data_IF_962125549644
#
_entry.id   IF_962125549644
#
_cell.length_a   1.000
_cell.length_b   1.000
_cell.length_c   1.000
_cell.angle_alpha   90.00
_cell.angle_beta   90.00
_cell.angle_gamma   90.00
#
_symmetry.space_group_name_H-M   'P 1'
#
loop_
_entity.id
_entity.type
_entity.pdbx_description
1 polymer ?
#
# COMPACT_ATOMS: atom_id res chain seq x y z
N UNK A 1 34.04 -13.94 22.05
CA UNK A 1 33.18 -14.38 21.19
C UNK A 1 32.71 -12.61 20.26
N UNK A 2 33.27 -13.04 18.68
CA UNK A 2 32.33 -11.69 17.61
C UNK A 2 31.11 -12.05 16.76
N UNK A 3 30.61 -11.46 17.32
CA UNK A 3 29.06 -11.76 16.32
C UNK A 3 29.20 -10.40 15.05
N UNK A 4 29.05 -10.18 13.58
CA UNK A 4 28.38 -9.18 13.39
C UNK A 4 27.58 -9.65 12.28
N UNK A 5 26.57 -8.80 12.17
CA UNK A 5 25.04 -8.88 11.36
C UNK A 5 25.30 -7.83 10.28
N UNK A 6 24.88 -8.23 9.05
CA UNK A 6 24.37 -7.53 8.02
C UNK A 6 23.55 -6.29 8.09
N UNK A 7 23.50 -5.13 7.91
CA UNK A 7 22.43 -4.19 7.93
C UNK A 7 21.16 -4.85 6.72
N UNK A 8 20.31 -5.09 7.86
CA UNK A 8 18.82 -5.40 7.35
C UNK A 8 18.42 -4.63 6.36
N UNK A 9 17.44 -4.68 4.90
CA UNK A 9 17.17 -4.00 3.76
C UNK A 9 16.35 -3.19 4.23
N UNK A 10 15.55 -3.08 5.96
CA UNK A 10 14.54 -1.97 6.21
C UNK A 10 15.32 -1.34 6.95
N UNK A 11 14.93 0.12 7.09
CA UNK A 11 15.94 0.50 7.82
C UNK A 11 15.58 0.40 9.57
N UNK A 12 16.04 -0.19 9.98
CA UNK A 12 15.79 -0.19 11.60
C UNK A 12 17.31 0.12 12.66
N UNK A 13 16.88 1.27 13.31
CA UNK A 13 18.11 1.67 14.46
C UNK A 13 18.99 0.51 14.97
N UNK A 14 19.98 0.16 14.32
CA UNK A 14 20.84 -0.14 14.73
C UNK A 14 21.02 -0.67 16.22
N UNK A 15 21.98 0.41 16.75
CA UNK A 15 22.24 -0.04 18.24
C UNK A 15 21.68 -0.42 19.03
N UNK A 16 20.15 -0.61 18.97
CA UNK A 16 19.09 -1.28 20.01
C UNK A 16 19.36 -2.67 19.15
N UNK A 17 19.70 -3.03 17.93
CA UNK A 17 19.85 -4.78 17.84
C UNK A 17 21.02 -5.23 18.53
N UNK A 18 21.95 -4.79 18.89
CA UNK A 18 23.18 -4.71 19.16
C UNK A 18 22.98 -5.01 20.54
N UNK A 19 22.59 -4.40 21.56
CA UNK A 19 22.96 -3.87 22.68
C UNK A 19 21.74 -5.20 23.14
N UNK A 20 20.48 -5.86 22.50
CA UNK A 20 20.14 -7.13 22.43
C UNK A 20 20.86 -8.50 22.35
N UNK A 21 21.47 -8.06 21.50
CA UNK A 21 22.47 -9.34 21.31
C UNK A 21 23.64 -9.56 21.98
N UNK A 22 24.36 -8.29 22.33
CA UNK A 22 25.21 -8.34 23.71
C UNK A 22 24.89 -9.17 25.04
N UNK A 23 23.25 -8.97 25.55
CA UNK A 23 23.09 -9.38 26.32
C UNK A 23 22.58 -11.00 26.06
N UNK A 24 22.16 -11.80 24.93
CA UNK A 24 21.98 -13.03 24.76
C UNK A 24 23.96 -13.89 24.47
N UNK A 25 24.25 -13.21 24.39
CA UNK A 25 26.08 -13.64 24.54
C UNK A 25 26.27 -13.72 25.67
N UNK A 26 25.87 -12.71 26.91
CA UNK A 26 26.35 -12.54 28.32
C UNK A 26 25.57 -13.72 29.04
N UNK A 27 24.24 -13.81 28.38
CA UNK A 27 23.46 -15.48 29.19
C UNK A 27 23.74 -16.73 28.73
N UNK A 28 24.51 -17.27 27.33
CA UNK A 28 25.51 -18.16 27.47
C UNK A 28 26.56 -17.79 27.68
N UNK A 29 27.53 -16.98 27.87
CA UNK A 29 28.91 -16.85 29.01
C UNK A 29 28.80 -17.12 30.54
N UNK A 30 27.37 -16.32 30.95
CA UNK A 30 27.12 -16.63 32.03
C UNK A 30 26.96 -18.02 32.93
N UNK A 31 26.10 -18.91 31.71
CA UNK A 31 25.77 -20.50 32.27
C UNK A 31 27.07 -21.04 32.34
N UNK A 32 27.92 -20.89 31.13
CA UNK A 32 29.40 -21.38 31.44
C UNK A 32 29.88 -21.19 31.93
N UNK A 33 30.55 -19.54 32.50
CA UNK A 33 31.52 -18.56 32.94
C UNK A 33 30.99 -17.61 34.36
N UNK A 34 31.53 -18.27 35.87
CA UNK A 34 31.04 -17.99 36.65
C UNK A 34 31.43 -16.18 37.00
N UNK A 35 31.53 -15.48 36.02
CA UNK A 35 32.23 -14.07 36.20
C UNK A 35 31.36 -13.15 35.97
N UNK A 36 31.25 -11.41 36.60
CA UNK A 36 30.68 -10.44 36.65
C UNK A 36 30.61 -9.92 35.02
N UNK A 37 29.50 -9.87 34.93
CA UNK A 37 29.61 -8.93 33.03
C UNK A 37 29.11 -7.74 33.14
N UNK A 38 30.11 -6.41 32.83
CA UNK A 38 29.62 -5.61 32.31
C UNK A 38 29.26 -5.46 30.63
N UNK A 39 28.50 -4.28 30.27
CA UNK A 39 28.23 -4.27 28.96
C UNK A 39 28.72 -2.76 28.34
N UNK A 40 29.22 -2.08 27.33
CA UNK A 40 29.54 -1.06 27.08
C UNK A 40 29.03 -0.69 25.49
N UNK A 41 28.64 0.63 25.48
CA UNK A 41 28.01 0.73 24.34
C UNK A 41 28.42 2.42 23.49
N UNK A 42 28.78 2.91 22.51
CA UNK A 42 28.67 4.16 22.24
C UNK A 42 27.74 4.82 21.96
N UNK A 43 26.07 4.14 22.30
CA UNK A 43 25.22 4.90 21.78
C UNK A 43 24.25 5.15 23.19
N UNK A 44 24.61 6.41 23.37
CA UNK A 44 23.94 7.35 24.26
C UNK A 44 22.71 7.31 24.68
N UNK A 45 21.68 6.78 23.25
CA UNK A 45 20.30 7.28 23.12
C UNK A 45 19.97 5.66 23.80
N UNK A 46 20.38 4.72 23.82
CA UNK A 46 20.24 3.12 23.92
C UNK A 46 20.52 3.23 26.16
N UNK A 47 21.68 4.01 26.34
CA UNK A 47 21.53 4.37 27.75
C UNK A 47 20.22 4.66 27.80
N UNK A 48 20.78 6.11 27.67
CA UNK A 48 18.56 6.95 27.93
C UNK A 48 17.78 6.08 27.94
N UNK A 49 17.24 4.67 27.27
CA UNK A 49 16.21 4.17 27.24
C UNK A 49 16.49 3.37 28.04
N UNK A 50 17.56 2.69 28.32
CA UNK A 50 17.80 1.71 29.81
C UNK A 50 17.43 2.51 30.95
N UNK A 51 17.47 3.54 31.32
CA UNK A 51 17.64 4.11 32.81
C UNK A 51 15.93 4.90 32.71
N UNK A 52 15.52 4.76 31.85
CA UNK A 52 14.04 5.54 31.54
C UNK A 52 12.80 4.94 32.58
N UNK A 53 12.62 5.58 33.47
CA UNK A 53 11.52 4.84 34.59
C UNK A 53 10.48 5.74 33.84
N UNK A 54 10.14 6.47 33.14
CA UNK A 54 9.04 7.42 33.36
C UNK A 54 7.98 7.63 32.13
N UNK A 55 8.95 7.68 31.18
CA UNK A 55 8.36 7.67 29.93
C UNK A 55 8.15 6.15 28.73
N UNK A 56 6.64 5.99 28.51
CA UNK A 56 5.94 5.04 26.82
C UNK A 56 6.57 4.92 26.05
N UNK A 57 7.12 3.79 25.81
CA UNK A 57 7.97 4.19 24.30
C UNK A 57 6.88 3.19 23.40
N UNK A 58 7.05 3.55 22.32
CA UNK A 58 6.33 2.73 21.27
C UNK A 58 6.76 1.36 21.14
N UNK A 59 5.74 0.09 20.62
CA UNK A 59 6.15 -1.23 21.03
C UNK A 59 7.07 -1.77 20.54
N UNK A 60 7.56 -1.14 19.32
CA UNK A 60 9.14 -1.88 19.62
C UNK A 60 10.21 -1.65 20.54
N UNK A 61 10.57 -0.31 20.73
CA UNK A 61 10.91 -0.09 21.69
C UNK A 61 11.01 -0.80 22.93
N UNK A 62 9.95 -0.67 23.26
CA UNK A 62 9.22 -1.13 24.82
C UNK A 62 9.92 -2.70 24.60
N UNK A 63 9.57 -3.93 23.88
CA UNK A 63 9.73 -4.86 23.49
C UNK A 63 11.14 -5.06 23.74
N UNK A 64 12.10 -4.28 22.97
CA UNK A 64 13.63 -4.59 23.54
C UNK A 64 14.32 -3.96 24.75
N UNK A 65 13.87 -2.96 25.14
CA UNK A 65 14.21 -2.23 26.41
C UNK A 65 13.86 -3.30 27.28
N UNK A 66 12.65 -4.17 27.47
CA UNK A 66 12.35 -5.13 27.90
C UNK A 66 13.14 -6.13 28.56
N UNK A 67 13.55 -6.81 26.88
CA UNK A 67 14.51 -7.78 26.66
C UNK A 67 15.56 -7.54 27.11
N UNK A 68 16.10 -6.52 27.01
CA UNK A 68 17.56 -6.08 27.80
C UNK A 68 17.74 -5.85 29.33
N UNK A 69 16.69 -5.22 29.94
CA UNK A 69 16.26 -5.28 31.29
C UNK A 69 16.04 -7.03 32.14
N UNK A 70 15.51 -7.58 31.32
CA UNK A 70 14.77 -9.07 31.89
C UNK A 70 16.44 -9.43 32.20
N UNK A 71 17.60 -9.55 31.43
CA UNK A 71 18.64 -10.33 31.48
C UNK A 71 19.96 -9.30 32.41
N UNK A 72 19.71 -8.51 32.47
CA UNK A 72 21.04 -7.03 32.93
C UNK A 72 19.84 -6.37 33.53
N UNK A 73 21.15 -5.10 34.35
CA UNK A 73 20.20 -4.05 35.40
C UNK A 73 20.98 -2.78 34.24
N UNK A 74 20.09 -1.86 34.47
CA UNK A 74 20.62 -0.92 33.72
C UNK A 74 21.94 -0.02 33.85
N UNK A 75 22.51 -0.38 35.59
CA UNK A 75 23.62 0.06 36.04
C UNK A 75 24.74 -0.68 35.59
N UNK A 76 24.65 -1.81 34.59
CA UNK A 76 25.35 -2.87 34.19
C UNK A 76 26.34 -2.09 32.51
N UNK A 77 24.98 -1.51 32.20
CA UNK A 77 25.61 -0.64 30.92
C UNK A 77 26.46 1.12 31.49
N UNK A 78 27.41 0.72 30.12
CA UNK A 78 28.35 2.21 30.06
C UNK A 78 28.48 2.19 28.73
N UNK A 79 28.96 3.58 28.96
CA UNK A 79 29.32 4.65 27.58
C UNK A 79 30.56 4.30 27.54
N UNK A 80 31.20 3.98 26.09
CA UNK A 80 32.45 3.82 25.78
C UNK A 80 32.39 4.97 24.26
N UNK A 81 33.34 5.71 24.15
CA UNK A 81 33.79 6.48 23.05
C UNK A 81 33.74 5.83 21.80
N UNK A 82 33.09 6.10 20.99
CA UNK A 82 33.07 5.50 19.17
C UNK A 82 34.47 5.49 18.98
N UNK A 83 35.84 6.24 19.08
CA UNK A 83 36.89 6.27 18.99
C UNK A 83 37.31 5.09 19.83
N UNK A 84 37.09 4.31 20.80
CA UNK A 84 37.46 3.91 22.01
C UNK A 84 36.23 2.21 21.78
N UNK A 85 35.82 2.27 20.73
CA UNK A 85 34.73 1.06 20.66
C UNK A 85 35.44 0.25 19.43
N UNK A 86 35.68 -1.06 20.13
CA UNK A 86 36.20 -2.37 19.21
C UNK A 86 35.18 -2.52 18.22
N UNK A 87 34.21 -2.60 18.74
CA UNK A 87 33.16 -3.02 17.99
C UNK A 87 33.08 -2.20 16.59
N UNK A 88 33.22 -1.23 16.18
CA UNK A 88 33.13 -0.52 15.01
C UNK A 88 34.37 -0.88 13.90
N UNK A 89 35.67 -1.50 14.61
CA UNK A 89 36.67 -2.15 13.86
C UNK A 89 35.46 -3.28 12.83
N UNK A 90 34.91 -4.12 13.44
CA UNK A 90 34.13 -5.11 12.78
C UNK A 90 33.20 -4.69 12.07
N UNK A 91 32.43 -3.51 12.40
CA UNK A 91 30.82 -3.20 11.33
C UNK A 91 31.11 -2.02 10.56
N UNK A 92 32.66 -1.41 10.36
CA UNK A 92 32.67 -0.24 9.47
C UNK A 92 33.78 -1.22 8.34
N UNK A 93 34.46 -2.71 8.48
CA UNK A 93 35.30 -3.04 7.40
C UNK A 93 36.57 -2.59 7.92
N UNK A 94 37.29 -3.66 8.12
CA UNK A 94 39.23 -3.61 8.00
C UNK A 94 39.34 -4.66 7.00
N UNK A 95 40.97 -4.44 6.77
CA UNK A 95 41.75 -4.84 5.66
C UNK A 95 42.90 -5.50 6.22
N UNK A 96 43.14 -6.74 6.01
CA UNK A 96 43.72 -7.80 7.12
C UNK A 96 44.45 -7.62 7.47
N UNK A 97 45.64 -6.47 7.06
CA UNK A 97 47.04 -6.10 7.31
C UNK A 97 47.27 -5.14 8.07
N UNK A 98 45.67 -4.54 8.45
CA UNK A 98 45.49 -3.42 9.51
C UNK A 98 44.55 -3.57 10.80
N UNK A 99 44.44 -4.66 11.34
CA UNK A 99 43.93 -4.85 12.75
C UNK A 99 44.07 -4.50 13.73
N UNK A 100 43.80 -3.33 14.70
CA UNK A 100 44.64 -2.74 15.77
C UNK A 100 44.53 -3.59 16.70
N UNK A 101 45.27 -3.77 17.56
CA UNK A 101 45.73 -4.24 18.78
C UNK A 101 44.68 -4.40 19.59
N UNK A 102 43.83 -3.10 19.82
CA UNK A 102 42.50 -3.34 20.94
C UNK A 102 41.38 -3.88 20.43
N UNK A 103 41.68 -4.68 18.85
CA UNK A 103 40.63 -5.56 18.76
C UNK A 103 40.90 -7.43 19.31
N UNK A 104 41.98 -7.49 20.00
CA UNK A 104 42.47 -8.75 20.57
C UNK A 104 42.71 -8.26 22.33
N UNK A 105 43.11 -7.42 22.40
CA UNK A 105 43.40 -6.94 23.57
C UNK A 105 42.48 -6.10 24.26
N UNK A 106 41.31 -5.37 24.10
CA UNK A 106 40.49 -4.61 24.46
C UNK A 106 41.23 -3.27 24.03
N UNK A 107 40.39 -2.03 24.55
CA UNK A 107 40.67 -0.76 24.94
C UNK A 107 41.51 -0.77 26.27
N UNK A 108 42.75 -0.17 26.34
CA UNK A 108 43.56 0.46 27.36
C UNK A 108 42.73 0.59 28.53
N UNK A 109 41.64 1.22 28.61
CA UNK A 109 40.39 1.66 30.08
C UNK A 109 40.36 0.31 30.69
N UNK A 110 39.76 -0.81 29.77
CA UNK A 110 38.90 -1.68 30.63
C UNK A 110 40.34 -2.69 31.21
N UNK A 111 41.21 -2.52 30.54
CA UNK A 111 42.89 -3.40 31.47
C UNK A 111 43.32 -2.22 32.77
N UNK A 112 42.53 -1.13 33.12
CA UNK A 112 42.60 -0.76 34.71
C UNK A 112 42.12 -1.36 35.86
N UNK A 113 42.77 -1.67 36.67
CA UNK A 113 42.05 -2.60 38.10
C UNK A 113 40.34 -1.62 38.65
N UNK A 114 40.53 -0.60 38.02
CA UNK A 114 39.20 0.42 38.23
C UNK A 114 38.33 0.56 37.09
N UNK A 115 37.26 0.01 37.02
CA UNK A 115 36.13 0.42 35.94
C UNK A 115 35.53 1.93 36.10
N UNK A 116 36.01 2.66 34.87
CA UNK A 116 35.59 3.96 34.86
C UNK A 116 34.26 4.43 35.27
N UNK A 117 34.24 5.46 36.03
CA UNK A 117 33.16 5.87 36.15
C UNK A 117 31.78 6.59 35.42
N UNK A 118 30.77 5.95 35.68
CA UNK A 118 29.68 6.32 34.87
C UNK A 118 29.62 7.71 34.26
N UNK A 119 29.62 8.00 32.49
CA UNK A 119 29.14 9.02 31.96
C UNK A 119 27.69 9.50 32.96
N UNK A 120 27.07 11.08 32.68
CA UNK A 120 26.06 11.73 33.05
C UNK A 120 24.94 11.07 32.04
N UNK A 121 23.97 10.56 32.53
CA UNK A 121 22.82 9.51 31.47
C UNK A 121 21.87 11.01 31.26
N UNK A 122 22.02 10.80 29.99
CA UNK A 122 20.99 12.21 28.47
C UNK A 122 19.95 12.09 29.56
N UNK A 123 19.09 12.91 29.63
CA UNK A 123 17.68 12.95 29.43
C UNK A 123 17.07 12.95 28.34
N UNK A 124 16.08 11.78 28.30
CA UNK A 124 15.47 11.79 26.55
C UNK A 124 14.46 13.07 27.20
N UNK A 125 14.61 13.77 25.62
CA UNK A 125 13.88 14.90 25.44
C UNK A 125 12.38 14.44 25.26
N UNK A 126 11.04 15.40 25.26
CA UNK A 126 10.16 14.86 25.47
C UNK A 126 9.35 14.75 23.95
N UNK A 127 9.99 15.27 23.05
CA UNK A 127 9.34 15.37 21.20
C UNK A 127 10.58 13.88 20.88
N UNK A 128 10.65 13.02 21.41
CA UNK A 128 11.88 11.86 20.68
C UNK A 128 10.44 10.90 20.47
N UNK A 129 10.95 11.03 18.78
CA UNK A 129 9.76 10.22 18.34
C UNK A 129 9.23 8.61 18.16
N UNK A 130 9.93 7.52 19.34
CA UNK A 130 10.08 6.56 19.87
C UNK A 130 9.14 6.90 21.64
N UNK A 131 8.90 7.59 21.83
CA UNK A 131 8.08 8.17 22.93
C UNK A 131 6.45 7.76 22.18
N UNK A 132 5.76 6.99 23.50
CA UNK A 132 3.96 7.09 22.52
C UNK A 132 3.67 8.64 23.23
N UNK A 133 3.34 9.38 22.24
CA UNK A 133 2.17 10.50 22.39
C UNK A 133 1.01 9.98 23.33
N UNK A 134 1.14 10.18 24.67
CA UNK A 134 -0.12 10.05 25.10
C UNK A 134 -1.10 11.52 24.94
N UNK A 135 -2.12 10.81 23.48
CA UNK A 135 -3.02 11.81 23.54
C UNK A 135 -4.21 11.94 24.09
N UNK A 136 -4.17 12.24 25.71
CA UNK A 136 -5.25 13.05 26.40
C UNK A 136 -6.36 13.19 25.26
N UNK A 137 -7.21 11.72 25.33
CA UNK A 137 -8.52 11.85 24.56
C UNK A 137 -9.65 13.18 24.82
N UNK A 138 -9.75 14.11 24.98
CA UNK A 138 -10.62 15.32 24.63
C UNK A 138 -11.93 14.42 23.98
N UNK A 139 -12.96 14.04 25.26
CA UNK A 139 -14.16 13.26 24.71
C UNK A 139 -15.09 14.67 24.20
N UNK A 140 -14.93 15.37 23.10
CA UNK A 140 -15.95 16.27 22.18
C UNK A 140 -17.19 15.03 22.53
N UNK A 141 -18.09 15.40 23.19
CA UNK A 141 -19.00 15.02 22.90
C UNK A 141 -20.16 15.36 21.37
N UNK A 142 -19.63 14.05 20.82
CA UNK A 142 -20.12 14.28 19.09
C UNK A 142 -21.91 14.11 19.30
N UNK A 143 -22.18 15.36 18.57
CA UNK A 143 -23.74 15.56 18.68
C UNK A 143 -24.14 15.24 17.08
N UNK A 144 -25.08 14.39 17.31
CA UNK A 144 -25.02 13.78 15.97
C UNK A 144 -26.93 14.07 15.55
N UNK A 145 -26.82 14.92 14.80
CA UNK A 145 -28.50 15.42 14.39
C UNK A 145 -29.41 13.97 13.65
N UNK A 146 -28.83 12.69 13.28
CA UNK A 146 -29.61 12.39 12.84
C UNK A 146 -29.19 10.44 13.26
N UNK A 147 -30.02 9.91 12.86
CA UNK A 147 -29.49 8.50 13.20
C UNK A 147 -28.62 7.76 11.62
N UNK A 148 -29.31 8.88 10.84
CA UNK A 148 -27.99 8.29 9.33
C UNK A 148 -26.60 9.03 9.50
N UNK A 149 -26.33 10.17 10.41
CA UNK A 149 -24.98 10.55 10.69
C UNK A 149 -24.23 9.76 11.31
N UNK A 150 -24.80 9.00 12.26
CA UNK A 150 -24.20 8.01 13.20
C UNK A 150 -23.77 6.66 12.28
N UNK A 151 -24.33 5.98 11.19
CA UNK A 151 -23.86 5.31 10.74
C UNK A 151 -22.73 5.20 9.81
N UNK A 152 -22.88 6.68 9.33
CA UNK A 152 -22.11 6.89 8.38
C UNK A 152 -20.63 6.67 8.62
N UNK A 153 -20.17 6.68 9.88
CA UNK A 153 -18.79 6.24 10.18
C UNK A 153 -18.55 5.02 9.93
N UNK A 154 -19.53 3.84 9.85
CA UNK A 154 -19.32 2.30 9.48
C UNK A 154 -18.90 1.83 7.81
N UNK A 155 -17.95 1.42 7.64
CA UNK A 155 -17.43 1.40 6.58
C UNK A 155 -17.86 -0.41 5.82
N UNK A 156 -18.79 -0.99 6.24
CA UNK A 156 -19.35 -2.32 6.34
C UNK A 156 -20.25 -2.33 7.08
N UNK A 157 -21.30 -3.15 6.38
CA UNK A 157 -22.68 -3.81 7.41
C UNK A 157 -22.16 -4.49 8.43
N UNK A 158 -21.43 -5.50 7.87
CA UNK A 158 -21.14 -6.25 8.82
C UNK A 158 -20.36 -5.68 10.44
N UNK A 159 -19.54 -4.76 10.58
CA UNK A 159 -19.26 -3.78 11.29
C UNK A 159 -20.45 -2.97 12.44
N UNK A 160 -21.28 -2.43 11.28
CA UNK A 160 -22.62 -1.69 11.91
C UNK A 160 -23.31 -2.17 12.58
N UNK A 161 -23.38 -3.56 12.25
CA UNK A 161 -24.52 -5.08 12.85
C UNK A 161 -23.75 -5.38 13.97
N UNK A 162 -22.25 -5.61 13.71
CA UNK A 162 -21.35 -5.82 15.64
C UNK A 162 -21.61 -4.82 16.37
N UNK A 163 -21.87 -3.56 16.09
CA UNK A 163 -22.03 -2.19 16.92
C UNK A 163 -22.97 -2.50 17.68
N UNK A 164 -24.11 -2.69 16.92
CA UNK A 164 -25.76 -2.02 17.14
C UNK A 164 -26.10 -3.41 18.04
N UNK A 165 -25.82 -4.37 17.53
CA UNK A 165 -25.45 -5.76 18.10
C UNK A 165 -25.05 -5.81 19.98
N UNK A 166 -23.92 -5.17 19.88
CA UNK A 166 -23.00 -4.51 21.07
C UNK A 166 -23.96 -3.56 21.74
N UNK A 167 -24.28 -2.77 21.17
CA UNK A 167 -25.21 -1.67 22.28
C UNK A 167 -26.32 -2.73 22.73
N UNK A 168 -27.06 -3.22 21.79
CA UNK A 168 -28.42 -3.90 22.48
C UNK A 168 -28.30 -4.66 23.60
N UNK A 169 -27.16 -5.47 23.50
CA UNK A 169 -26.56 -6.35 24.36
C UNK A 169 -26.29 -5.76 25.76
N UNK A 170 -25.86 -4.44 25.70
CA UNK A 170 -25.32 -3.72 26.81
C UNK A 170 -26.43 -3.38 27.26
N UNK A 171 -27.53 -2.67 26.54
CA UNK A 171 -28.72 -2.09 27.03
C UNK A 171 -29.85 -3.70 27.67
N UNK A 172 -29.65 -4.96 27.28
CA UNK A 172 -30.34 -6.43 27.65
C UNK A 172 -29.64 -6.66 29.10
N UNK A 173 -28.58 -6.25 29.46
CA UNK A 173 -27.68 -6.21 30.23
C UNK A 173 -28.10 -5.35 31.92
N UNK A 174 -28.06 -4.23 31.34
CA UNK A 174 -28.29 -3.43 32.07
C UNK A 174 -30.15 -3.23 32.72
N UNK A 175 -30.85 -3.87 31.73
CA UNK A 175 -31.57 -4.33 32.06
C UNK A 175 -31.97 -5.73 33.01
N UNK A 176 -31.31 -6.41 33.30
CA UNK A 176 -31.37 -7.79 33.82
C UNK A 176 -31.93 -8.89 33.28
N UNK A 177 -31.28 -8.42 31.97
CA UNK A 177 -31.91 -9.42 30.49
C UNK A 177 -30.78 -10.14 30.25
N UNK A 178 -30.28 -11.91 29.77
CA UNK A 178 -29.42 -12.17 28.82
C UNK A 178 -30.03 -11.86 27.51
N UNK A 179 -28.87 -11.54 26.69
CA UNK A 179 -29.39 -11.79 25.24
C UNK A 179 -28.53 -12.49 23.99
N UNK A 180 -28.69 -13.37 23.54
CA UNK A 180 -27.75 -14.07 22.74
C UNK A 180 -27.09 -13.43 21.57
N UNK A 181 -25.90 -14.26 21.08
CA UNK A 181 -25.58 -13.21 20.17
C UNK A 181 -26.07 -12.96 18.84
N UNK A 182 -26.82 -14.59 18.47
CA UNK A 182 -27.93 -14.75 17.21
C UNK A 182 -29.40 -13.58 17.56
N UNK A 183 -29.85 -13.81 18.66
CA UNK A 183 -30.78 -12.99 18.82
C UNK A 183 -30.35 -11.52 18.58
N UNK A 184 -29.40 -10.96 19.32
CA UNK A 184 -28.84 -9.55 19.26
C UNK A 184 -27.96 -9.21 17.22
N UNK A 185 -28.12 -9.81 16.76
CA UNK A 185 -28.13 -9.54 15.30
C UNK A 185 -29.09 -9.30 14.62
N UNK A 186 -30.40 -10.37 14.41
CA UNK A 186 -31.30 -10.51 14.17
C UNK A 186 -32.31 -9.29 15.02
N UNK A 187 -32.19 -8.61 16.28
CA UNK A 187 -32.70 -7.70 16.86
C UNK A 187 -32.04 -6.58 16.17
N UNK A 188 -30.52 -6.31 15.95
CA UNK A 188 -30.30 -5.32 15.11
C UNK A 188 -30.44 -4.85 13.91
N UNK A 189 -30.73 -6.13 12.82
CA UNK A 189 -30.96 -5.61 11.56
C UNK A 189 -32.10 -4.92 11.97
N UNK A 190 -33.44 -5.89 12.46
CA UNK A 190 -34.50 -4.83 12.43
C UNK A 190 -34.53 -3.63 12.88
N UNK A 191 -34.13 -3.34 13.88
CA UNK A 191 -33.86 -1.91 14.42
C UNK A 191 -33.54 -0.56 13.67
N UNK A 192 -32.29 -1.36 12.74
CA UNK A 192 -31.59 -1.06 11.68
C UNK A 192 -32.63 -0.22 11.05
N UNK A 193 -33.10 -1.52 9.82
CA UNK A 193 -34.18 -1.40 9.05
C UNK A 193 -35.27 -0.06 9.98
N UNK A 194 -35.80 -0.32 11.03
CA UNK A 194 -36.94 0.36 11.33
C UNK A 194 -36.60 1.94 11.24
N UNK A 195 -35.03 2.34 12.14
CA UNK A 195 -34.76 3.53 12.31
C UNK A 195 -34.75 4.53 10.82
N UNK A 196 -34.16 3.85 9.85
CA UNK A 196 -34.19 4.34 8.91
C UNK A 196 -34.89 4.73 8.42
N UNK A 197 -36.63 3.57 8.09
CA UNK A 197 -37.66 3.66 7.74
C UNK A 197 -38.50 4.87 8.17
N UNK A 198 -38.37 5.23 9.90
CA UNK A 198 -39.01 6.35 10.14
C UNK A 198 -38.44 7.59 10.02
N UNK A 199 -37.17 7.85 9.74
CA UNK A 199 -36.27 8.90 9.51
C UNK A 199 -36.33 9.16 8.07
N UNK A 200 -36.76 8.60 7.42
CA UNK A 200 -37.10 8.72 5.70
C UNK A 200 -38.07 8.37 5.15
N UNK A 201 -39.20 8.51 6.15
CA UNK A 201 -40.96 8.25 5.50
C UNK A 201 -41.90 8.04 6.43
N UNK A 202 -41.51 9.12 7.68
CA UNK A 202 -42.20 9.47 7.88
C UNK A 202 -43.23 10.34 7.75
N UNK A 203 -42.17 11.68 6.68
CA UNK A 203 -42.98 12.65 6.05
C UNK A 203 -42.49 12.06 4.29
N UNK A 204 -43.45 11.56 3.39
CA UNK A 204 -42.56 11.15 2.34
C UNK A 204 -43.31 11.82 1.49
N UNK A 205 -42.10 12.45 0.44
CA UNK A 205 -42.40 13.26 -0.95
C UNK A 205 -43.70 12.57 -1.80
N UNK A 206 -44.43 13.54 -1.59
CA UNK A 206 -45.24 12.84 -3.28
C UNK A 206 -44.76 11.99 -4.01
N UNK A 207 -43.95 11.77 -4.71
CA UNK A 207 -43.15 10.83 -5.41
C UNK A 207 -42.63 9.83 -5.04
N UNK A 208 -42.05 9.63 -3.64
CA UNK A 208 -42.18 8.63 -2.53
C UNK A 208 -43.35 7.70 -2.00
N UNK A 209 -44.06 8.84 -1.85
CA UNK A 209 -45.71 8.53 -1.44
C UNK A 209 -46.55 6.97 -2.99
N UNK A 210 -46.10 7.93 -4.42
CA UNK A 210 -46.57 7.15 -5.36
C UNK A 210 -45.93 6.30 -5.77
N UNK A 211 -44.75 5.92 -4.94
CA UNK A 211 -43.52 4.77 -5.57
C UNK A 211 -43.85 3.67 -4.20
N UNK A 212 -44.16 3.95 -3.28
CA UNK A 212 -44.84 2.99 -2.24
C UNK A 212 -45.98 2.44 -2.32
N UNK A 213 -47.21 3.32 -2.41
CA UNK A 213 -48.29 2.60 -3.02
C UNK A 213 -48.35 1.48 -4.25
N UNK A 214 -47.48 1.78 -5.13
CA UNK A 214 -47.41 1.24 -6.06
C UNK A 214 -46.51 -0.43 -6.18
N UNK A 215 -45.86 -0.31 -5.08
CA UNK A 215 -44.99 -1.45 -4.57
C UNK A 215 -46.03 -2.22 -3.51
N UNK A 216 -47.02 -1.91 -3.31
CA UNK A 216 -48.05 -2.27 -2.23
C UNK A 216 -47.56 -2.71 -1.27
N UNK A 217 -47.21 -1.63 -0.14
CA UNK A 217 -45.63 -1.80 0.85
C UNK A 217 -47.15 -1.93 1.93
N UNK A 218 -46.59 -2.90 3.10
CA UNK A 218 -47.58 -3.11 4.06
C UNK A 218 -46.77 -3.10 5.16
N UNK A 219 -46.85 -3.17 6.21
CA UNK A 219 -46.17 -2.82 7.90
C UNK A 219 -46.31 -4.19 8.37
N UNK A 220 -45.31 -5.09 8.87
CA UNK A 220 -45.45 -6.33 9.11
C UNK A 220 -45.49 -6.52 10.91
N UNK A 221 -45.81 -7.21 11.47
CA UNK A 221 -45.94 -7.68 12.64
C UNK A 221 -44.63 -7.27 13.77
N UNK A 222 -43.30 -7.06 12.94
CA UNK A 222 -42.01 -6.18 14.06
C UNK A 222 -42.19 -4.77 13.30
N UNK A 223 -42.74 -4.10 12.84
CA UNK A 223 -43.23 -2.51 12.63
C UNK A 223 -42.60 -2.33 11.16
N UNK A 224 -41.72 -3.16 10.63
CA UNK A 224 -41.43 -3.08 9.48
C UNK A 224 -42.02 -2.97 7.75
N UNK A 225 -41.55 -1.51 7.18
CA UNK A 225 -42.25 -1.49 6.04
C UNK A 225 -41.78 -2.19 5.00
N UNK A 226 -42.39 -3.60 4.45
CA UNK A 226 -42.40 -4.42 3.30
C UNK A 226 -43.19 -4.19 2.34
N UNK A 227 -42.55 -4.79 1.08
CA UNK A 227 -43.01 -4.72 -0.47
C UNK A 227 -43.87 -6.05 -0.14
N UNK A 228 -45.55 -5.62 -0.57
CA UNK A 228 -46.58 -6.75 -0.80
C UNK A 228 -46.30 -7.30 -1.89
N UNK A 229 -46.61 -8.55 -1.84
CA UNK A 229 -46.39 -9.29 -3.15
C UNK A 229 -47.95 -10.46 -3.58
N UNK A 230 -47.65 -11.12 -4.62
CA UNK A 230 -48.34 -12.11 -5.25
C UNK A 230 -47.73 -13.22 -4.68
N UNK A 231 -46.37 -13.45 -3.84
CA UNK A 231 -45.41 -14.52 -4.03
C UNK A 231 -45.84 -15.25 -2.62
N UNK A 232 -46.41 -15.20 -2.24
CA UNK A 232 -47.27 -15.78 -0.42
C UNK A 232 -47.21 -17.18 -0.62
N UNK A 233 -47.61 -18.01 -1.79
CA UNK A 233 -47.85 -19.33 -1.79
C UNK A 233 -45.73 -19.42 -1.93
N UNK A 234 -45.18 -19.08 -2.72
CA UNK A 234 -44.32 -19.81 -2.81
C UNK A 234 -43.34 -19.83 -1.29
N UNK A 235 -42.48 -21.35 -2.19
CA UNK A 235 -41.48 -22.24 -0.47
C UNK A 235 -40.95 -21.31 0.05
N UNK A 236 -40.19 -19.84 -0.40
CA UNK A 236 -39.07 -19.13 -0.46
C UNK A 236 -39.29 -18.59 0.88
N UNK A 237 -37.91 -18.12 1.59
CA UNK A 237 -37.94 -17.58 2.77
C UNK A 237 -39.25 -16.35 3.18
N UNK A 238 -39.39 -15.94 4.28
CA UNK A 238 -40.67 -15.01 4.15
C UNK A 238 -39.74 -13.43 4.04
N UNK A 239 -38.64 -13.28 4.41
CA UNK A 239 -37.82 -12.06 3.64
C UNK A 239 -37.75 -11.73 2.89
N UNK A 240 -37.43 -12.70 1.90
CA UNK A 240 -36.94 -12.89 0.24
C UNK A 240 -38.71 -12.52 -0.40
N UNK A 241 -39.88 -13.13 0.25
CA UNK A 241 -41.04 -12.63 -0.36
C UNK A 241 -41.22 -11.74 -0.17
N UNK A 242 -41.33 -10.72 0.86
CA UNK A 242 -41.86 -9.67 1.01
C UNK A 242 -40.35 -8.78 1.66
N UNK A 243 -39.70 -8.15 0.74
CA UNK A 243 -38.10 -7.87 0.74
C UNK A 243 -38.31 -6.01 1.79
N UNK A 244 -37.78 -6.24 2.77
CA UNK A 244 -37.51 -4.91 3.62
C UNK A 244 -37.50 -3.26 2.55
N UNK A 245 -38.19 -2.62 2.61
CA UNK A 245 -38.38 -1.58 1.76
C UNK A 245 -37.26 -0.39 2.81
N UNK A 246 -36.40 -0.05 1.33
CA UNK A 246 -35.11 0.97 1.78
C UNK A 246 -34.66 2.07 1.05
N UNK A 247 -35.19 3.25 1.96
CA UNK A 247 -34.69 4.81 1.24
C UNK A 247 -33.17 4.36 0.06
N UNK A 248 -33.66 5.01 -1.08
CA UNK A 248 -32.00 5.39 -2.10
C UNK A 248 -30.76 5.66 -1.68
N UNK A 249 -30.87 6.89 -0.69
CA UNK A 249 -30.36 7.79 -0.19
C UNK A 249 -29.50 7.42 1.61
N UNK A 250 -29.96 6.40 1.79
CA UNK A 250 -29.38 5.89 3.34
C UNK A 250 -28.34 5.11 3.13
N UNK A 251 -27.06 5.46 3.84
CA UNK A 251 -26.01 4.50 4.15
C UNK A 251 -26.10 3.23 3.86
N UNK A 252 -26.97 3.01 4.92
CA UNK A 252 -27.58 1.18 5.35
C UNK A 252 -27.24 0.51 3.54
N UNK A 253 -28.18 1.43 2.67
CA UNK A 253 -28.65 0.72 1.57
C UNK A 253 -27.19 1.06 0.80
N UNK A 254 -25.90 1.57 0.71
CA UNK A 254 -25.08 1.57 0.35
C UNK A 254 -24.32 0.27 0.81
N UNK A 255 -24.16 0.27 2.43
CA UNK A 255 -23.64 -0.78 2.89
C UNK A 255 -23.99 -2.28 1.83
N UNK A 256 -25.33 -2.51 2.09
CA UNK A 256 -26.13 -3.75 1.37
C UNK A 256 -25.63 -3.24 0.21
N UNK A 257 -25.70 -2.40 -0.42
CA UNK A 257 -25.19 -3.28 -2.44
C UNK A 257 -23.94 -3.16 -1.98
N UNK A 258 -22.58 -2.91 -1.31
CA UNK A 258 -21.55 -2.71 -1.68
C UNK A 258 -21.12 -4.45 -1.27
N UNK A 259 -21.99 -4.89 0.14
CA UNK A 259 -21.49 -6.28 0.12
C UNK A 259 -22.58 -6.95 -0.50
N UNK A 260 -23.52 -6.99 -1.10
CA UNK A 260 -24.24 -7.78 -2.45
C UNK A 260 -23.66 -7.74 -3.60
N UNK A 261 -22.48 -6.46 -3.83
CA UNK A 261 -22.05 -6.33 -4.78
C UNK A 261 -20.59 -7.27 -4.89
N UNK A 262 -19.75 -7.52 -3.64
CA UNK A 262 -18.73 -8.28 -3.38
C UNK A 262 -18.86 -9.63 -3.13
N UNK A 263 -20.65 -10.13 -3.11
CA UNK A 263 -20.62 -11.48 -3.21
C UNK A 263 -21.31 -11.93 -4.17
N UNK A 264 -21.59 -11.18 -5.20
CA UNK A 264 -21.74 -11.43 -6.21
C UNK A 264 -20.64 -11.84 -7.79
N UNK A 265 -19.39 -11.06 -6.78
CA UNK A 265 -18.18 -10.72 -7.48
C UNK A 265 -18.42 -10.22 -8.76
N UNK A 266 -18.34 -9.24 -8.46
CA UNK A 266 -18.36 -7.81 -9.14
C UNK A 266 -18.94 -8.21 -11.17
N UNK A 267 -20.35 -9.36 -11.01
CA UNK A 267 -20.69 -10.20 -12.40
C UNK A 267 -21.70 -8.26 -12.91
N UNK A 268 -21.71 -7.29 -11.82
CA UNK A 268 -22.32 -6.29 -12.84
C UNK A 268 -24.26 -6.09 -12.13
N UNK A 269 -24.64 -4.81 -12.47
CA UNK A 269 -26.02 -3.98 -12.24
C UNK A 269 -27.17 -5.32 -12.07
N UNK A 270 -27.62 -6.23 -12.88
CA UNK A 270 -28.25 -6.91 -12.70
C UNK A 270 -28.36 -8.29 -11.52
N UNK A 271 -27.33 -8.72 -11.48
CA UNK A 271 -26.84 -9.69 -10.46
C UNK A 271 -26.87 -9.26 -9.20
N UNK A 272 -26.32 -7.82 -9.04
CA UNK A 272 -26.01 -6.98 -7.77
C UNK A 272 -27.63 -6.44 -7.51
N UNK A 273 -28.32 -6.53 -8.00
CA UNK A 273 -29.95 -5.61 -7.61
C UNK A 273 -30.43 -6.87 -7.65
N UNK A 274 -30.31 -8.14 -8.38
CA UNK A 274 -30.81 -9.71 -8.03
C UNK A 274 -30.76 -9.92 -6.37
N UNK A 275 -29.30 -9.99 -6.42
CA UNK A 275 -29.26 -10.43 -4.98
C UNK A 275 -29.27 -9.82 -3.70
N UNK A 276 -29.25 -8.62 -4.23
CA UNK A 276 -30.39 -7.29 -2.82
C UNK A 276 -31.35 -8.09 -2.56
N UNK A 277 -32.35 -8.31 -3.57
CA UNK A 277 -33.93 -8.78 -3.39
C UNK A 277 -33.46 -10.33 -2.71
N UNK A 278 -32.73 -11.38 -3.09
CA UNK A 278 -32.20 -12.23 -3.05
C UNK A 278 -32.16 -12.31 -0.95
N UNK A 279 -31.55 -11.22 -0.64
CA UNK A 279 -31.31 -11.20 0.90
C UNK A 279 -32.43 -10.06 1.24
N UNK A 280 -33.20 -9.74 0.71
CA UNK A 280 -34.88 -9.71 1.36
C UNK A 280 -35.19 -8.10 1.40
N UNK A 281 -33.96 -7.69 0.71
CA UNK A 281 -33.99 -6.31 0.98
C UNK A 281 -34.70 -5.52 -0.33
N UNK A 282 -35.64 -4.34 -0.52
CA UNK A 282 -35.78 -3.63 -1.72
C UNK A 282 -35.64 -2.39 -1.48
N UNK A 283 -34.19 -1.96 -1.88
CA UNK A 283 -33.96 0.11 -2.24
C UNK A 283 -34.45 0.12 -2.87
N UNK A 284 -35.48 1.55 -3.07
CA UNK A 284 -36.24 1.92 -3.75
C UNK A 284 -35.18 2.68 -5.00
N UNK A 285 -35.31 2.21 -6.57
CA UNK A 285 -34.38 3.07 -7.52
C UNK A 285 -33.28 2.51 -7.29
N UNK A 286 -32.90 1.25 -6.73
CA UNK A 286 -31.63 0.27 -6.33
C UNK A 286 -30.48 0.05 -7.43
N UNK A 287 -31.17 0.18 -8.89
CA UNK A 287 -30.49 0.20 -10.08
C UNK A 287 -29.66 1.32 -10.11
N UNK A 288 -30.05 2.65 -9.73
CA UNK A 288 -29.47 3.92 -9.55
C UNK A 288 -28.18 3.83 -8.59
N UNK A 289 -28.28 3.25 -7.25
CA UNK A 289 -27.40 3.05 -6.11
C UNK A 289 -26.33 2.05 -6.98
N UNK A 290 -26.64 1.12 -7.39
CA UNK A 290 -25.45 0.01 -7.83
C UNK A 290 -24.89 0.56 -8.99
N UNK A 291 -25.72 1.39 -9.83
CA UNK A 291 -24.83 1.90 -11.28
C UNK A 291 -23.84 3.09 -10.30
N UNK A 292 -24.14 3.91 -9.51
CA UNK A 292 -23.02 4.53 -9.00
C UNK A 292 -21.88 3.87 -8.20
N UNK A 293 -22.57 2.62 -7.21
CA UNK A 293 -21.53 1.59 -6.86
C UNK A 293 -20.10 1.09 -8.10
N UNK A 294 -21.02 0.75 -9.04
CA UNK A 294 -19.88 0.37 -9.89
C UNK A 294 -18.85 1.15 -10.43
N UNK A 295 -19.24 2.71 -10.64
CA UNK A 295 -18.07 3.58 -11.12
C UNK A 295 -17.39 3.87 -10.23
N UNK A 296 -17.54 3.82 -8.66
CA UNK A 296 -16.37 4.34 -7.48
C UNK A 296 -15.96 2.65 -7.44
N UNK A 297 -15.95 1.60 -7.76
CA UNK A 297 -15.52 0.05 -7.93
C UNK A 297 -14.27 -0.12 -8.20
N UNK A 298 -12.81 0.43 -7.74
CA UNK A 298 -11.76 -0.06 -7.83
C UNK A 298 -11.55 -1.42 -9.02
N UNK A 299 -11.91 -3.01 -8.22
CA UNK A 299 -12.08 -4.27 -9.41
C UNK A 299 -13.06 -3.59 -10.54
N UNK A 300 -14.25 -3.05 -10.59
CA UNK A 300 -15.02 -2.72 -11.64
C UNK A 300 -14.54 -1.90 -12.80
N UNK A 301 -13.74 -1.10 -12.41
CA UNK A 301 -12.90 -0.06 -13.36
C UNK A 301 -11.74 -0.47 -13.96
N UNK A 302 -11.36 -1.50 -13.22
CA UNK A 302 -10.01 -2.16 -13.67
C UNK A 302 -10.82 -3.02 -15.00
N UNK A 303 -11.96 -3.80 -14.51
CA UNK A 303 -12.26 -5.15 -15.00
C UNK A 303 -12.97 -4.30 -16.47
N UNK A 304 -13.84 -3.11 -16.26
CA UNK A 304 -14.53 -2.51 -17.46
C UNK A 304 -14.22 -1.60 -17.95
N UNK A 305 -13.43 -0.68 -17.67
CA UNK A 305 -12.25 0.37 -18.14
C UNK A 305 -12.25 0.49 -19.73
N UNK A 306 -12.95 0.94 -20.45
CA UNK A 306 -12.92 0.91 -21.86
C UNK A 306 -11.28 1.06 -22.13
N UNK A 307 -10.58 0.44 -23.02
CA UNK A 307 -8.90 0.67 -23.62
C UNK A 307 -9.38 1.91 -24.05
N UNK A 308 -7.83 3.01 -24.12
CA UNK A 308 -7.78 4.59 -24.44
C UNK A 308 -7.56 3.91 -25.96
N UNK A 309 -8.18 4.89 -26.85
CA UNK A 309 -8.02 4.85 -27.71
C UNK A 309 -6.68 5.85 -28.35
N UNK A 310 -5.59 5.56 -28.92
CA UNK A 310 -4.77 6.22 -29.54
C UNK A 310 -5.27 7.64 -30.51
N UNK A 311 -5.03 8.62 -30.13
CA UNK A 311 -5.50 9.82 -30.78
C UNK A 311 -4.29 9.86 -31.92
N UNK A 312 -4.63 9.39 -33.28
CA UNK A 312 -3.15 9.79 -34.45
C UNK A 312 -2.49 11.09 -34.45
N UNK A 313 -1.72 11.90 -34.57
CA UNK A 313 -1.29 12.93 -34.58
C UNK A 313 -0.76 13.13 -36.09
N UNK A 314 -1.28 14.73 -36.18
CA UNK A 314 -1.03 14.80 -37.78
C UNK A 314 0.52 14.99 -38.40
N UNK A 315 0.14 14.53 -39.43
CA UNK A 315 1.36 14.22 -40.62
C UNK A 315 2.27 15.15 -40.29
N UNK A 316 3.53 14.76 -39.94
CA UNK A 316 4.52 16.64 -40.32
C UNK A 316 4.43 17.19 -41.86
N UNK A 317 5.17 18.28 -41.63
CA UNK A 317 5.07 18.63 -43.29
C UNK A 317 6.35 18.03 -43.92
N UNK A 318 7.06 17.63 -43.52
CA UNK A 318 7.80 17.02 -44.00
C UNK A 318 7.62 15.50 -44.96
N UNK A 319 5.90 14.76 -44.67
CA UNK A 319 5.80 13.80 -45.42
C UNK A 319 4.55 15.00 -46.50
N UNK A 320 4.34 15.65 -46.45
CA UNK A 320 3.68 16.70 -47.45
C UNK A 320 4.01 17.33 -48.22
N UNK A 321 5.05 18.34 -47.89
CA UNK A 321 5.55 18.65 -48.89
C UNK A 321 6.53 17.78 -50.15
N UNK A 322 6.34 18.53 -51.23
CA UNK A 322 7.04 17.62 -52.68
C UNK A 322 8.21 18.37 -52.50
N UNK A 323 9.21 16.78 -52.41
CA UNK A 323 11.05 17.22 -52.42
C UNK A 323 10.92 15.92 -53.08
N UNK A 324 12.45 16.49 -53.82
CA UNK A 324 13.60 15.24 -54.18
C UNK A 324 13.19 14.01 -53.21
N UNK A 325 13.31 12.75 -53.88
CA UNK A 325 13.85 11.63 -52.81
C UNK A 325 14.55 11.64 -52.08
N UNK A 326 15.07 11.20 -51.26
CA UNK A 326 15.42 11.36 -49.96
C UNK A 326 16.33 13.01 -49.38
N UNK A 327 15.05 13.91 -49.61
CA UNK A 327 15.48 15.21 -49.08
C UNK A 327 14.97 14.92 -47.47
N UNK A 328 14.33 14.65 -46.95
CA UNK A 328 13.49 14.33 -45.57
C UNK A 328 13.32 12.83 -45.36
N UNK A 329 14.36 12.00 -44.86
CA UNK A 329 14.29 11.17 -44.16
C UNK A 329 13.97 10.34 -42.60
N UNK A 330 13.43 9.41 -42.07
CA UNK A 330 13.24 8.71 -41.11
C UNK A 330 14.66 7.74 -40.63
N UNK A 331 15.31 7.35 -39.85
CA UNK A 331 16.05 6.57 -39.64
C UNK A 331 15.65 5.56 -38.64
N UNK A 332 15.87 4.71 -38.80
CA UNK A 332 15.70 3.28 -37.67
C UNK A 332 17.15 2.34 -37.90
N UNK A 333 17.39 1.51 -36.37
CA UNK A 333 18.96 0.77 -36.29
C UNK A 333 17.78 -1.04 -35.90
N UNK A 334 17.82 -1.86 -36.77
CA UNK A 334 16.69 -3.10 -36.41
C UNK A 334 18.21 -4.12 -36.18
N UNK A 335 17.31 -5.29 -35.23
CA UNK A 335 18.93 -6.24 -34.70
C UNK A 335 19.19 -6.24 -33.65
N UNK A 336 19.38 -6.99 -32.70
CA UNK A 336 20.89 -7.94 -33.16
C UNK A 336 20.34 -9.05 -34.54
N UNK A 337 20.82 -9.64 -35.33
CA UNK A 337 21.61 -10.69 -36.28
C UNK A 337 22.40 -10.92 -35.53
N UNK A 338 22.30 -12.52 -35.41
CA UNK A 338 23.76 -13.47 -35.38
C UNK A 338 23.78 -13.92 -36.38
N UNK A 339 25.17 -13.78 -36.92
CA UNK A 339 25.71 -14.37 -38.33
C UNK A 339 26.94 -14.97 -38.44
N UNK A 340 27.02 -15.84 -39.17
CA UNK A 340 28.64 -16.96 -38.80
C UNK A 340 29.65 -15.42 -39.74
N UNK A 341 31.00 -15.57 -39.15
CA UNK A 341 32.12 -15.23 -39.92
C UNK A 341 33.39 -15.99 -39.92
N UNK A 342 33.07 -17.00 -40.68
CA UNK A 342 33.86 -17.89 -40.45
C UNK A 342 33.70 -18.58 -39.30
N UNK A 343 34.74 -18.99 -38.50
CA UNK A 343 34.07 -19.73 -37.49
C UNK A 343 33.83 -19.09 -36.29
N UNK A 344 33.85 -17.78 -36.31
CA UNK A 344 32.46 -16.99 -35.22
C UNK A 344 31.34 -16.74 -35.25
N UNK A 345 30.84 -16.06 -34.19
CA UNK A 345 29.88 -15.76 -34.15
C UNK A 345 29.47 -14.58 -34.23
N UNK A 346 29.03 -13.48 -35.01
CA UNK A 346 28.90 -12.08 -35.03
C UNK A 346 27.70 -11.33 -34.57
N UNK A 347 27.43 -10.36 -34.10
CA UNK A 347 25.94 -9.72 -34.25
C UNK A 347 26.21 -8.50 -34.91
N UNK A 348 25.43 -8.36 -36.23
CA UNK A 348 25.13 -7.40 -36.84
C UNK A 348 24.23 -6.74 -36.66
N UNK A 349 24.06 -5.66 -37.30
CA UNK A 349 22.48 -4.46 -37.08
C UNK A 349 22.14 -4.02 -38.63
N UNK A 350 21.20 -3.80 -38.29
CA UNK A 350 20.54 -3.13 -39.96
C UNK A 350 20.15 -1.49 -39.45
N UNK A 351 20.81 -0.98 -40.47
CA UNK A 351 20.53 0.81 -40.77
C UNK A 351 19.30 0.37 -41.78
N UNK A 352 17.70 0.91 -41.25
CA UNK A 352 17.11 1.58 -42.40
C UNK A 352 16.70 2.97 -42.16
N UNK A 353 16.94 3.59 -43.57
CA UNK A 353 16.74 4.58 -43.74
C UNK A 353 15.67 5.01 -45.18
N UNK A 354 14.37 5.81 -44.60
CA UNK A 354 12.98 5.68 -45.03
C UNK A 354 12.91 7.18 -45.66
N UNK A 355 12.56 7.43 -47.12
CA UNK A 355 12.41 8.92 -47.28
C UNK A 355 10.53 9.41 -46.53
N UNK A 356 10.56 10.03 -46.36
CA UNK A 356 9.37 10.48 -45.92
C UNK A 356 8.39 11.14 -46.94
N UNK A 357 8.75 11.57 -48.25
CA UNK A 357 7.81 12.09 -49.43
C UNK A 357 7.62 10.72 -50.10
N UNK A 358 8.57 9.93 -50.86
CA UNK A 358 8.37 8.63 -51.30
C UNK A 358 8.11 7.41 -50.87
N UNK A 359 8.29 7.52 -49.78
CA UNK A 359 8.20 6.09 -48.93
C UNK A 359 9.39 4.75 -49.51
N UNK A 360 10.16 5.03 -49.67
CA UNK A 360 11.28 4.34 -50.32
C UNK A 360 12.25 3.96 -49.39
N UNK A 361 12.67 2.98 -49.29
CA UNK A 361 13.86 2.52 -48.43
C UNK A 361 14.93 1.85 -48.88
N UNK A 362 16.09 2.67 -47.98
CA UNK A 362 17.32 2.43 -48.44
C UNK A 362 17.95 2.02 -46.41
N UNK A 363 18.74 0.30 -47.39
CA UNK A 363 19.30 -0.59 -45.99
C UNK A 363 20.70 -1.06 -46.15
N UNK A 364 21.53 -0.66 -44.89
CA UNK A 364 22.88 -0.31 -44.83
C UNK A 364 23.08 -1.48 -43.76
N UNK A 365 24.31 -2.35 -44.11
CA UNK A 365 24.54 -3.23 -42.69
C UNK A 365 25.80 -2.31 -41.59
N UNK A 366 25.43 -2.52 -40.33
CA UNK A 366 26.26 -2.21 -39.32
C UNK A 366 27.04 -3.40 -38.42
N UNK A 367 28.38 -3.22 -38.36
CA UNK A 367 29.33 -3.92 -37.78
C UNK A 367 29.00 -4.19 -36.52
N UNK A 368 28.56 -3.16 -35.54
CA UNK A 368 27.90 -2.84 -34.34
C UNK A 368 27.11 -1.74 -34.32
N UNK A 369 26.22 -1.48 -33.09
CA UNK A 369 25.08 -0.49 -32.61
C UNK A 369 26.24 1.02 -32.27
N UNK A 370 27.12 0.87 -32.18
CA UNK A 370 28.16 2.43 -32.05
C UNK A 370 27.70 3.46 -32.82
N UNK A 371 28.27 4.51 -32.08
CA UNK A 371 27.65 5.80 -33.31
C UNK A 371 28.87 5.52 -34.00
N UNK A 372 30.22 5.16 -34.86
CA UNK A 372 31.00 5.08 -35.34
C UNK A 372 30.57 4.03 -36.60
N UNK A 373 29.66 3.05 -36.49
CA UNK A 373 29.04 2.59 -37.38
C UNK A 373 28.44 3.01 -38.13
N UNK A 374 27.26 3.47 -37.12
CA UNK A 374 25.79 4.17 -37.86
C UNK A 374 26.78 5.67 -38.56
N UNK A 375 27.68 6.23 -38.43
CA UNK A 375 27.99 7.42 -39.17
C UNK A 375 28.46 6.64 -40.62
N UNK A 376 29.14 5.70 -40.43
CA UNK A 376 29.35 5.07 -41.83
C UNK A 376 28.53 4.90 -42.73
N UNK A 377 28.00 3.89 -42.15
CA UNK A 377 26.56 3.36 -42.39
C UNK A 377 25.89 4.63 -43.48
N UNK A 378 25.38 5.83 -42.48
CA UNK A 378 24.96 6.92 -43.07
C UNK A 378 25.98 7.90 -44.49
N UNK A 379 26.73 7.78 -44.02
CA UNK A 379 27.43 8.39 -45.21
C UNK A 379 27.56 7.20 -46.58
N UNK A 380 27.48 6.01 -46.40
CA UNK A 380 27.10 5.07 -47.06
C UNK A 380 25.31 5.34 -48.15
N UNK A 381 24.71 6.13 -47.21
CA UNK A 381 23.08 5.89 -47.81
C UNK A 381 23.43 7.80 -48.84
N UNK A 382 24.40 8.21 -47.78
CA UNK A 382 24.65 10.42 -48.39
C UNK A 382 25.18 10.03 -49.93
N UNK A 383 26.24 9.09 -50.25
CA UNK A 383 26.78 9.23 -51.23
C UNK A 383 26.32 8.52 -52.27
N UNK A 384 24.94 7.66 -52.04
CA UNK A 384 24.35 6.88 -53.00
C UNK A 384 22.96 7.69 -53.29
N UNK A 385 22.32 8.05 -52.01
CA UNK A 385 21.26 9.03 -52.47
C UNK A 385 21.10 10.42 -52.89
N UNK A 386 22.62 10.70 -52.53
CA UNK A 386 22.67 12.62 -52.38
C UNK A 386 22.13 13.09 -51.00
N UNK A 387 22.17 14.30 -51.38
CA UNK A 387 21.96 15.27 -49.89
C UNK A 387 20.80 14.98 -48.88
N UNK A 388 20.93 14.68 -47.96
CA UNK A 388 19.68 14.60 -47.04
C UNK A 388 19.50 15.96 -46.12
N UNK A 389 18.20 16.43 -46.17
CA UNK A 389 18.15 18.05 -45.30
C UNK A 389 17.80 17.72 -44.29
N UNK A 390 17.20 16.53 -43.88
CA UNK A 390 16.42 16.16 -42.58
C UNK A 390 16.30 14.80 -42.72
N UNK A 391 16.90 14.25 -40.76
CA UNK A 391 17.07 13.16 -40.64
C UNK A 391 15.78 13.26 -39.29
N UNK A 392 14.93 12.10 -39.19
CA UNK A 392 14.13 11.95 -38.16
C UNK A 392 14.58 10.59 -37.76
N UNK A 393 14.90 10.45 -36.25
CA UNK A 393 15.05 9.22 -35.41
C UNK A 393 14.44 9.54 -34.30
N UNK A 394 14.51 8.07 -33.57
CA UNK A 394 14.27 8.80 -32.25
C UNK A 394 15.47 8.41 -31.21
N UNK A 395 15.39 8.87 -30.19
CA UNK A 395 16.50 9.51 -29.09
C UNK A 395 17.55 8.31 -28.43
N UNK A 396 17.96 7.14 -29.38
CA UNK A 396 18.53 6.13 -28.97
C UNK A 396 19.88 6.44 -28.72
N UNK A 397 20.90 6.38 -27.81
CA UNK A 397 22.09 7.11 -27.47
C UNK A 397 23.13 6.91 -28.48
N UNK A 398 23.28 6.22 -29.67
CA UNK A 398 23.86 6.16 -30.91
C UNK A 398 23.54 7.12 -32.17
N UNK A 399 22.21 7.47 -31.78
CA UNK A 399 21.49 9.04 -32.98
C UNK A 399 22.09 9.90 -32.62
N UNK A 400 22.37 10.03 -30.96
CA UNK A 400 22.00 11.62 -30.09
C UNK A 400 24.02 11.24 -30.71
N UNK A 401 24.96 10.51 -30.31
CA UNK A 401 26.21 10.74 -30.88
C UNK A 401 26.69 11.22 -32.06
N UNK A 402 26.06 10.64 -33.15
CA UNK A 402 26.26 10.81 -34.12
C UNK A 402 25.48 12.12 -34.72
N UNK A 403 24.56 13.07 -34.42
CA UNK A 403 24.32 14.14 -34.46
C UNK A 403 25.17 15.50 -33.32
N UNK A 404 26.00 14.44 -32.66
CA UNK A 404 26.77 15.90 -31.94
C UNK A 404 28.32 15.83 -32.89
N UNK A 405 28.54 14.72 -33.31
CA UNK A 405 29.98 14.42 -34.36
C UNK A 405 29.04 14.73 -35.95
N UNK A 406 28.41 14.86 -36.37
CA UNK A 406 27.62 15.16 -37.73
C UNK A 406 27.28 16.60 -37.74
#
# INVERSE_FOLDING_TARGET
>A
MAKSRVTPLRPVTIPRQAAVLSVKVAELLQEELNFSIFFWTDSQIVLAYLHNQAKRFNVYVANRVQQILQFSRANHWRHVKSEENPADDASRGLRLNNVPSRWFQGPDFLLQPRIPAQSEVIEIADDDVEIKFCKATSASKLTFSTFEERIRRFSSKSSLMKGVAAILRCCAKKKGRSMTRLESFLTAESRLISCIQREHFSDPSPSLRNSLKQLNCYTDENGLLRVGGRLNRSYDRKECRHPAVLPRDSHLSILISRECHEYVAHQGRTFTVGQIRASGYWIIGSRRVVASLLQSCIPCLHLRGQPAGQLMSDLTSERMEASPPFSYCGMDCFGPFCVKDGRKEVKRYGLIVKCLASRVVHSEVLDDISTESLINGLRNVIAIRGQVRLIRCHRRTNFVGASNEL
#
